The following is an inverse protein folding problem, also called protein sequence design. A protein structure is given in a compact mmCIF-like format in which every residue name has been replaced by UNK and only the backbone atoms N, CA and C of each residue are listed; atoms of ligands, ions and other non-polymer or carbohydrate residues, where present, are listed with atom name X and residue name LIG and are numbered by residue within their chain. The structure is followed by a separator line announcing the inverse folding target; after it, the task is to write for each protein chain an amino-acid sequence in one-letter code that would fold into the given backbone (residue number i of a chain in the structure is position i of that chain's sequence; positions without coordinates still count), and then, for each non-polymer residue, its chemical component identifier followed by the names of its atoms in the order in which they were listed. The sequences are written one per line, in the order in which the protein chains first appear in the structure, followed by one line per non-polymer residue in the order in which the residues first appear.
data_IF_202106935964
#
_entry.id   IF_202106935964
#
_cell.length_a   1.000
_cell.length_b   1.000
_cell.length_c   1.000
_cell.angle_alpha   90.00
_cell.angle_beta   90.00
_cell.angle_gamma   90.00
#
_symmetry.space_group_name_H-M   'P 1'
#
loop_
_entity.id
_entity.type
_entity.pdbx_description
1 polymer ?
#
# COMPACT_ATOMS: atom_id res chain seq x y z
N UNK A 1 -40.18 39.83 76.62
CA UNK A 1 -39.32 39.37 76.27
C UNK A 1 -38.50 37.86 76.07
N UNK A 2 -38.69 37.21 75.23
CA UNK A 2 -37.99 35.91 74.90
C UNK A 2 -39.03 35.01 74.12
N UNK A 3 -39.29 35.10 73.21
CA UNK A 3 -39.94 33.55 72.72
C UNK A 3 -40.18 34.50 70.90
N UNK A 4 -38.79 34.20 69.83
CA UNK A 4 -38.90 34.49 68.49
C UNK A 4 -38.16 34.13 68.22
N UNK A 5 -36.91 32.57 68.32
CA UNK A 5 -35.65 32.58 68.21
C UNK A 5 -35.94 30.31 68.70
N UNK A 6 -37.05 30.35 67.70
CA UNK A 6 -36.90 28.89 68.11
C UNK A 6 -37.53 28.32 66.65
N UNK A 7 -38.16 29.32 65.84
CA UNK A 7 -38.84 29.23 64.07
C UNK A 7 -38.08 29.06 63.05
N UNK A 8 -36.59 29.60 63.58
CA UNK A 8 -35.60 29.72 62.12
C UNK A 8 -34.58 28.78 62.07
N UNK A 9 -34.67 27.66 62.56
CA UNK A 9 -33.82 25.98 62.85
C UNK A 9 -34.32 25.67 62.09
N UNK A 10 -35.94 24.84 61.83
CA UNK A 10 -36.14 23.54 61.50
C UNK A 10 -36.71 23.99 60.08
N UNK A 11 -36.54 25.03 59.51
CA UNK A 11 -36.74 25.23 57.59
C UNK A 11 -35.15 24.78 57.24
N UNK A 12 -34.18 25.09 57.36
CA UNK A 12 -32.94 24.31 56.57
C UNK A 12 -32.36 23.00 56.28
N UNK A 13 -33.19 21.92 57.21
CA UNK A 13 -32.71 20.92 56.98
C UNK A 13 -33.65 19.58 56.18
N UNK A 14 -34.57 20.75 55.46
CA UNK A 14 -35.17 19.60 54.40
C UNK A 14 -34.44 20.04 52.94
N UNK A 15 -33.87 20.49 52.88
CA UNK A 15 -33.47 20.91 50.92
C UNK A 15 -32.18 20.35 50.86
N UNK A 16 -31.56 18.95 51.80
CA UNK A 16 -30.38 18.59 51.41
C UNK A 16 -30.09 17.41 50.93
N UNK A 17 -31.63 16.30 50.74
CA UNK A 17 -32.08 15.10 50.45
C UNK A 17 -32.24 15.15 49.07
N UNK A 18 -32.37 15.56 48.22
CA UNK A 18 -32.88 15.88 46.59
C UNK A 18 -31.50 15.80 45.54
N UNK A 19 -30.36 15.44 46.08
CA UNK A 19 -29.38 15.35 44.94
C UNK A 19 -28.86 14.00 45.38
N UNK A 20 -29.91 13.00 44.62
CA UNK A 20 -28.35 11.32 44.25
C UNK A 20 -29.71 10.82 43.81
N UNK A 21 -29.77 10.98 42.17
CA UNK A 21 -30.27 9.89 41.17
C UNK A 21 -29.88 10.66 40.18
N UNK A 22 -28.85 10.52 40.01
CA UNK A 22 -28.71 11.10 38.37
C UNK A 22 -28.58 9.89 37.67
N UNK A 23 -29.03 9.23 36.75
CA UNK A 23 -29.06 7.69 36.04
C UNK A 23 -27.14 8.23 35.81
N UNK A 24 -26.28 6.59 36.19
CA UNK A 24 -25.14 6.58 35.87
C UNK A 24 -25.58 6.34 34.45
N UNK A 25 -24.67 7.62 33.48
CA UNK A 25 -24.42 7.11 32.23
C UNK A 25 -24.17 5.80 31.80
N UNK A 26 -24.56 5.09 31.44
CA UNK A 26 -24.24 3.78 30.73
C UNK A 26 -22.98 3.64 30.24
N UNK A 27 -21.76 3.53 30.24
CA UNK A 27 -21.13 3.73 29.09
C UNK A 27 -21.55 2.74 27.74
N UNK A 28 -21.51 2.75 26.41
CA UNK A 28 -21.88 1.44 25.67
C UNK A 28 -21.10 0.49 25.90
N UNK A 29 -21.26 -0.61 26.20
CA UNK A 29 -20.56 -1.83 26.97
C UNK A 29 -19.56 -1.57 25.28
N UNK A 30 -18.54 -2.09 25.31
CA UNK A 30 -17.49 -2.30 24.07
C UNK A 30 -17.75 -3.77 23.87
N UNK A 31 -18.29 -3.89 22.31
CA UNK A 31 -18.48 -4.67 21.71
C UNK A 31 -17.68 -5.33 21.97
N UNK A 32 -18.28 -7.02 22.31
CA UNK A 32 -17.39 -8.13 22.67
C UNK A 32 -16.77 -8.62 21.51
N UNK A 33 -15.92 -8.71 21.08
CA UNK A 33 -15.42 -9.19 19.59
C UNK A 33 -15.45 -10.70 20.14
N UNK A 34 -16.21 -11.13 18.82
CA UNK A 34 -16.83 -12.59 18.28
C UNK A 34 -16.04 -13.20 17.83
N UNK A 35 -15.59 -13.24 16.78
CA UNK A 35 -14.83 -13.51 15.87
C UNK A 35 -13.52 -13.95 16.33
N UNK A 36 -13.07 -15.34 16.08
CA UNK A 36 -11.50 -15.93 16.55
C UNK A 36 -11.02 -15.79 15.45
N UNK A 37 -11.35 -15.60 13.99
CA UNK A 37 -10.19 -15.51 13.18
C UNK A 37 -10.47 -14.50 11.85
N UNK A 38 -9.40 -14.38 11.70
CA UNK A 38 -9.53 -13.18 9.97
C UNK A 38 -8.96 -13.73 8.93
N UNK A 39 -9.14 -13.12 7.86
CA UNK A 39 -8.55 -14.22 6.42
C UNK A 39 -8.07 -13.12 5.82
N UNK A 40 -6.97 -12.72 5.99
CA UNK A 40 -6.21 -11.06 4.91
C UNK A 40 -5.55 -11.91 3.58
N UNK A 41 -5.69 -10.99 2.47
CA UNK A 41 -5.28 -11.01 1.50
C UNK A 41 -4.16 -10.12 1.72
N UNK A 42 -2.57 -10.60 1.86
CA UNK A 42 -1.58 -9.83 2.00
C UNK A 42 -0.74 -9.08 0.79
N UNK A 43 -0.42 -8.38 0.57
CA UNK A 43 0.49 -7.97 -1.04
C UNK A 43 1.90 -7.47 -0.73
N UNK A 44 1.92 -6.66 0.79
CA UNK A 44 3.27 -6.45 0.50
C UNK A 44 4.83 -7.41 0.97
N UNK A 45 5.53 -7.28 1.34
CA UNK A 45 6.83 -8.32 1.40
C UNK A 45 6.12 -9.48 2.29
N UNK A 46 6.62 -10.69 2.25
CA UNK A 46 6.51 -11.75 2.77
C UNK A 46 6.53 -11.55 4.47
N UNK A 47 7.48 -11.09 4.54
CA UNK A 47 8.44 -11.19 6.46
C UNK A 47 7.35 -9.80 6.70
N UNK A 48 6.83 -8.72 6.12
CA UNK A 48 6.00 -7.97 6.82
C UNK A 48 4.40 -8.09 6.27
N UNK A 49 3.98 -9.08 6.23
CA UNK A 49 2.56 -10.00 6.53
C UNK A 49 2.75 -11.06 7.24
N UNK A 50 3.76 -11.51 7.25
CA UNK A 50 3.69 -12.68 8.59
C UNK A 50 4.74 -11.82 9.98
N UNK A 51 4.89 -10.81 9.93
CA UNK A 51 4.79 -9.58 10.82
C UNK A 51 3.61 -8.94 11.66
N UNK A 52 2.98 -8.56 10.63
CA UNK A 52 1.63 -8.32 10.60
C UNK A 52 0.66 -9.21 11.47
N UNK A 53 1.15 -10.38 10.95
CA UNK A 53 0.07 -11.66 11.60
C UNK A 53 0.41 -11.73 13.17
N UNK A 54 1.65 -12.00 12.99
CA UNK A 54 2.22 -12.20 15.00
C UNK A 54 2.10 -11.18 16.03
N UNK A 55 1.87 -10.22 15.51
CA UNK A 55 1.76 -8.64 16.15
C UNK A 55 0.26 -8.45 16.48
N UNK A 56 -0.68 -9.03 15.66
CA UNK A 56 -2.14 -8.56 15.55
C UNK A 56 -2.52 -10.21 16.30
N UNK A 57 -1.78 -11.33 15.90
CA UNK A 57 -2.44 -12.01 16.97
C UNK A 57 -2.06 -12.37 18.56
N UNK A 58 -0.86 -11.50 18.99
CA UNK A 58 -0.54 -11.66 20.07
C UNK A 58 -1.35 -9.95 20.79
N UNK A 59 -1.75 -9.17 20.03
CA UNK A 59 -2.60 -8.33 20.65
C UNK A 59 -3.83 -8.73 21.11
N UNK A 60 -4.40 -9.20 20.22
CA UNK A 60 -6.19 -10.00 20.19
C UNK A 60 -6.55 -11.18 20.19
N UNK A 61 -5.64 -11.99 20.13
CA UNK A 61 -6.04 -13.36 20.28
C UNK A 61 -6.74 -14.12 19.05
N UNK A 62 -6.49 -13.15 17.96
CA UNK A 62 -7.45 -13.63 16.99
C UNK A 62 -6.98 -14.54 15.99
N UNK A 63 -6.51 -15.29 15.42
CA UNK A 63 -6.22 -16.57 14.87
C UNK A 63 -5.99 -15.40 13.37
N UNK A 64 -5.17 -14.87 12.70
CA UNK A 64 -5.02 -14.78 11.37
C UNK A 64 -4.28 -16.08 9.92
N UNK A 65 -5.03 -16.24 9.41
CA UNK A 65 -5.21 -16.42 8.08
C UNK A 65 -4.56 -15.83 7.22
N UNK A 66 -3.46 -15.80 6.17
CA UNK A 66 -3.25 -14.62 5.57
C UNK A 66 -2.63 -15.50 3.96
N UNK A 67 -3.14 -14.64 2.69
CA UNK A 67 -2.55 -15.60 1.31
C UNK A 67 -1.61 -14.16 1.23
N UNK A 68 -0.05 -14.26 0.78
CA UNK A 68 0.49 -13.42 -0.22
C UNK A 68 0.11 -13.24 -1.15
N UNK A 69 -0.43 -12.15 -2.56
CA UNK A 69 -0.39 -12.00 -3.82
C UNK A 69 0.12 -11.06 -3.77
N UNK A 70 1.07 -10.72 -5.02
CA UNK A 70 1.12 -9.29 -6.35
C UNK A 70 -0.45 -8.56 -6.39
N UNK A 71 -0.78 -7.43 -6.32
CA UNK A 71 -1.82 -6.47 -6.39
C UNK A 71 -2.68 -7.03 -7.38
N UNK A 72 -1.78 -7.13 -8.23
CA UNK A 72 -3.40 -7.72 -10.02
C UNK A 72 -3.37 -9.02 -9.60
N UNK A 73 -2.93 -10.33 -8.98
CA UNK A 73 -3.37 -11.16 -8.56
C UNK A 73 -4.51 -11.19 -7.27
N UNK A 74 -4.44 -10.35 -6.84
CA UNK A 74 -5.13 -10.01 -5.34
C UNK A 74 -6.50 -9.36 -5.49
N UNK A 75 -6.40 -8.54 -6.98
CA UNK A 75 -7.60 -7.89 -7.52
C UNK A 75 -8.38 -9.01 -8.13
N UNK A 76 -8.02 -9.90 -8.91
CA UNK A 76 -8.14 -10.61 -9.97
C UNK A 76 -8.79 -11.86 -9.16
N UNK A 77 -8.27 -12.25 -8.01
CA UNK A 77 -8.81 -13.06 -6.79
C UNK A 77 -10.45 -13.07 -6.03
N UNK A 78 -10.15 -11.61 -5.96
CA UNK A 78 -11.28 -10.94 -4.98
C UNK A 78 -12.36 -10.76 -6.27
N UNK A 79 -12.50 -10.43 -6.77
CA UNK A 79 -13.43 -10.40 -8.59
C UNK A 79 -13.73 -11.86 -9.16
N UNK A 80 -12.91 -12.98 -8.57
CA UNK A 80 -13.26 -13.91 -8.84
C UNK A 80 -14.16 -14.64 -8.08
N UNK A 81 -14.05 -14.06 -6.53
CA UNK A 81 -14.83 -14.43 -5.60
C UNK A 81 -15.78 -13.94 -4.96
N UNK A 82 -16.32 -12.73 -5.53
CA UNK A 82 -16.97 -11.63 -5.76
C UNK A 82 -18.28 -12.60 -4.68
N UNK A 83 -19.03 -13.38 -4.98
CA UNK A 83 -20.49 -14.18 -4.69
C UNK A 83 -19.85 -15.07 -3.57
N UNK A 84 -18.79 -15.47 -2.95
CA UNK A 84 -18.54 -15.99 -2.04
C UNK A 84 -17.25 -15.77 -1.51
N UNK A 85 -16.76 -14.67 -0.94
CA UNK A 85 -15.38 -14.40 -0.53
C UNK A 85 -14.99 -15.26 0.85
N UNK A 86 -13.54 -15.41 0.32
CA UNK A 86 -12.53 -16.27 1.49
C UNK A 86 -11.45 -15.42 2.16
N UNK A 87 -11.67 -14.11 1.87
CA UNK A 87 -10.74 -12.91 2.44
C UNK A 87 -11.43 -12.17 3.11
N UNK A 88 -11.13 -11.54 4.48
CA UNK A 88 -12.15 -10.46 5.23
C UNK A 88 -11.46 -9.33 4.74
N UNK A 89 -10.18 -8.91 4.77
CA UNK A 89 -9.86 -7.87 4.64
C UNK A 89 -8.15 -7.61 3.46
N UNK A 90 -8.40 -6.80 2.47
CA UNK A 90 -7.27 -6.99 1.49
C UNK A 90 -6.39 -5.79 2.09
N UNK A 91 -4.96 -6.21 2.37
CA UNK A 91 -3.86 -4.71 3.31
C UNK A 91 -2.94 -4.91 2.37
N UNK A 92 -2.71 -3.80 1.91
CA UNK A 92 -1.36 -3.41 1.12
C UNK A 92 -1.43 -3.46 -0.29
N UNK A 93 -0.66 -3.19 -1.00
CA UNK A 93 -0.22 -2.60 -2.81
C UNK A 93 -0.97 -1.24 -3.20
N UNK A 94 -1.25 -1.01 -3.95
CA UNK A 94 -1.15 0.35 -4.88
C UNK A 94 -2.57 0.60 -4.60
N UNK A 95 -3.58 1.98 -4.20
CA UNK A 95 -4.97 2.09 -4.20
C UNK A 95 -5.34 2.43 -5.20
N UNK A 96 -4.28 2.50 -6.63
CA UNK A 96 -5.20 2.28 -7.86
C UNK A 96 -5.70 0.83 -8.35
N UNK A 97 -5.67 -0.39 -7.44
CA UNK A 97 -6.22 -1.63 -7.53
C UNK A 97 -7.63 -1.57 -6.74
N UNK A 98 -7.29 -0.55 -5.76
CA UNK A 98 -8.45 -0.24 -4.41
C UNK A 98 -9.54 0.59 -5.36
N UNK A 99 -9.10 1.61 -6.00
CA UNK A 99 -9.99 2.53 -6.61
C UNK A 99 -10.90 1.52 -7.93
N UNK A 100 -10.03 0.23 -8.38
CA UNK A 100 -10.78 -0.56 -9.67
C UNK A 100 -11.67 -1.29 -9.01
N UNK A 101 -11.20 -2.02 -7.36
CA UNK A 101 -11.99 -2.90 -6.42
C UNK A 101 -13.32 -2.15 -6.24
N UNK A 102 -12.93 -0.93 -5.99
CA UNK A 102 -14.52 -0.09 -5.58
C UNK A 102 -15.16 -0.20 -6.77
N UNK A 103 -14.80 0.51 -7.82
CA UNK A 103 -15.61 0.26 -9.08
C UNK A 103 -16.67 -0.44 -9.40
N UNK A 104 -16.11 -1.40 -9.14
CA UNK A 104 -16.70 -3.23 -9.25
C UNK A 104 -17.80 -3.87 -8.09
N UNK A 105 -17.74 -2.92 -7.00
CA UNK A 105 -18.34 -3.06 -5.85
C UNK A 105 -18.01 -4.31 -5.29
N UNK A 106 -16.40 -4.67 -4.79
CA UNK A 106 -15.86 -5.42 -4.64
C UNK A 106 -15.65 -4.61 -3.07
N UNK A 107 -15.81 -4.19 -2.19
CA UNK A 107 -15.19 -3.22 -1.15
C UNK A 107 -16.55 -3.47 -0.25
N UNK A 108 -16.48 -3.09 1.36
CA UNK A 108 -16.78 -2.74 2.31
C UNK A 108 -16.75 -1.46 2.76
N UNK A 109 -17.76 -0.32 2.81
CA UNK A 109 -17.75 0.72 3.53
C UNK A 109 -17.59 0.74 4.90
N UNK A 110 -16.71 1.21 5.27
CA UNK A 110 -15.84 1.55 6.77
C UNK A 110 -15.42 2.80 7.30
N UNK A 111 -16.22 3.34 8.56
CA UNK A 111 -16.30 4.69 8.77
C UNK A 111 -14.64 4.30 10.33
N UNK A 112 -13.64 4.38 10.15
CA UNK A 112 -12.77 3.71 10.86
C UNK A 112 -12.22 5.33 12.11
N UNK A 113 -13.05 4.67 13.65
CA UNK A 113 -12.29 6.02 14.51
C UNK A 113 -11.13 6.63 14.15
N UNK A 114 -9.92 5.96 13.92
CA UNK A 114 -8.70 5.87 12.97
C UNK A 114 -8.19 6.86 11.92
N UNK A 115 -9.35 7.51 11.39
CA UNK A 115 -8.82 8.32 10.33
C UNK A 115 -8.70 9.40 10.54
N UNK A 116 -8.39 9.92 11.76
CA UNK A 116 -8.00 11.50 12.42
C UNK A 116 -6.33 11.58 12.44
N UNK A 117 -5.64 10.10 12.44
CA UNK A 117 -4.30 9.76 12.16
C UNK A 117 -3.72 10.31 10.59
N UNK A 118 -4.68 10.04 9.87
CA UNK A 118 -3.96 9.78 8.40
C UNK A 118 -3.26 11.40 8.09
N UNK A 119 -2.15 11.13 7.53
CA UNK A 119 -1.27 12.54 7.57
C UNK A 119 -2.00 13.86 6.33
N UNK A 120 -2.48 12.75 5.39
CA UNK A 120 -3.36 13.79 4.08
C UNK A 120 -4.59 13.11 4.09
N UNK A 121 -5.62 13.23 4.54
CA UNK A 121 -6.80 12.32 4.42
C UNK A 121 -7.60 12.29 3.30
N UNK A 122 -7.01 13.50 2.24
CA UNK A 122 -7.02 13.89 0.83
C UNK A 122 -7.07 13.05 -0.08
N UNK A 123 -5.97 12.79 -0.17
CA UNK A 123 -4.95 12.10 -0.63
C UNK A 123 -4.79 10.41 -0.64
N UNK A 124 -4.75 9.96 0.81
CA UNK A 124 -4.34 8.92 1.48
C UNK A 124 -5.88 8.28 1.81
N UNK A 125 -7.03 9.08 1.60
CA UNK A 125 -8.00 8.20 2.10
C UNK A 125 -9.52 7.97 1.08
N UNK A 126 -10.01 6.83 0.52
CA UNK A 126 -11.66 6.75 -0.01
C UNK A 126 -12.38 8.47 -0.02
N UNK A 127 -12.83 9.10 -0.32
CA UNK A 127 -13.94 9.66 -0.16
C UNK A 127 -15.06 9.30 0.32
N UNK A 128 -15.20 8.23 0.29
CA UNK A 128 -16.78 7.39 0.42
C UNK A 128 -16.35 5.91 1.21
N UNK A 129 -15.15 6.43 2.18
CA UNK A 129 -14.57 5.44 3.11
C UNK A 129 -14.42 4.23 2.53
N UNK A 130 -14.15 3.51 1.24
CA UNK A 130 -14.30 1.99 0.71
C UNK A 130 -12.42 1.49 1.30
N UNK A 131 -11.33 2.34 1.10
CA UNK A 131 -10.01 1.99 1.15
C UNK A 131 -9.24 3.96 1.89
N UNK A 132 -8.53 2.77 2.64
CA UNK A 132 -7.34 3.84 3.16
C UNK A 132 -5.93 3.68 2.90
N UNK A 133 -4.83 4.58 3.07
CA UNK A 133 -3.80 4.28 3.02
C UNK A 133 -3.00 3.58 4.40
N UNK A 134 -2.09 2.96 3.93
CA UNK A 134 -1.23 2.33 5.45
C UNK A 134 0.00 2.55 5.01
N UNK A 135 0.82 3.01 3.65
CA UNK A 135 2.36 3.28 3.22
C UNK A 135 2.30 3.98 2.39
N UNK A 136 3.13 4.67 2.07
CA UNK A 136 4.05 5.22 1.13
C UNK A 136 5.16 4.67 0.23
N UNK A 137 5.57 4.43 -0.81
CA UNK A 137 6.89 4.20 -1.36
C UNK A 137 6.91 4.90 -2.97
N UNK A 138 8.08 5.25 -3.27
CA UNK A 138 8.23 5.79 -4.53
C UNK A 138 9.25 4.71 -5.39
N UNK A 139 8.34 4.71 -6.70
CA UNK A 139 9.44 4.49 -8.19
C UNK A 139 10.57 5.16 -8.46
N UNK A 140 11.60 3.75 -8.53
CA UNK A 140 13.20 4.21 -8.96
C UNK A 140 13.79 3.13 -9.84
N UNK A 141 15.00 3.27 -10.10
CA UNK A 141 15.89 2.30 -10.50
C UNK A 141 16.39 2.09 -9.48
N UNK A 142 16.78 -0.02 -9.46
CA UNK A 142 18.13 -0.39 -8.88
C UNK A 142 18.93 -0.72 -10.20
N UNK A 143 19.94 -0.22 -9.95
CA UNK A 143 21.35 -0.79 -11.06
C UNK A 143 22.38 -1.52 -10.38
N UNK A 144 22.60 -2.63 -11.01
CA UNK A 144 23.98 -3.06 -10.26
C UNK A 144 25.22 -2.78 -10.89
N UNK A 145 26.02 -2.77 -9.63
CA UNK A 145 27.53 -2.04 -9.67
C UNK A 145 28.32 -2.51 -10.07
N UNK A 146 28.12 -3.85 -9.93
CA UNK A 146 29.29 -4.75 -10.55
C UNK A 146 29.27 -4.78 -12.48
N UNK A 147 27.73 -4.81 -12.70
CA UNK A 147 27.52 -4.41 -14.11
C UNK A 147 28.06 -3.74 -14.62
N UNK A 148 27.66 -2.16 -13.73
CA UNK A 148 28.41 -0.62 -14.06
C UNK A 148 30.07 -1.12 -14.56
N UNK A 149 30.56 -1.46 -12.99
CA UNK A 149 32.01 -1.61 -13.10
C UNK A 149 32.56 -2.53 -14.44
N UNK A 150 32.15 -3.49 -15.38
CA UNK A 150 32.22 -4.50 -16.23
C UNK A 150 31.68 -3.75 -17.55
N UNK A 151 31.08 -2.48 -17.34
CA UNK A 151 31.09 -1.68 -18.66
C UNK A 151 31.26 -0.30 -18.45
N UNK A 152 32.93 0.01 -18.36
CA UNK A 152 33.01 1.92 -18.25
C UNK A 152 32.51 2.53 -19.35
N UNK A 153 32.14 3.52 -18.25
CA UNK A 153 31.47 4.39 -19.34
C UNK A 153 30.34 4.60 -19.18
N UNK A 154 29.40 3.45 -18.92
CA UNK A 154 27.69 3.05 -18.55
C UNK A 154 27.62 4.09 -17.52
N UNK A 155 26.83 4.75 -17.14
CA UNK A 155 26.26 5.27 -15.62
C UNK A 155 24.65 4.48 -15.30
N UNK A 156 24.42 4.19 -14.07
CA UNK A 156 22.96 4.64 -14.05
C UNK A 156 21.81 5.12 -14.25
N UNK A 157 21.17 4.87 -15.02
CA UNK A 157 19.60 5.59 -15.22
C UNK A 157 19.00 6.70 -14.46
N UNK A 158 18.77 7.79 -14.85
CA UNK A 158 18.55 8.58 -14.33
C UNK A 158 17.18 9.48 -14.48
N UNK A 159 17.08 8.60 -16.11
CA UNK A 159 15.71 9.86 -16.38
C UNK A 159 15.08 8.35 -17.28
N UNK A 160 13.68 8.33 -17.64
CA UNK A 160 13.03 7.43 -18.20
C UNK A 160 13.67 7.14 -19.85
N UNK A 161 14.31 7.88 -20.32
CA UNK A 161 14.98 7.70 -21.74
C UNK A 161 15.94 7.45 -21.61
N UNK A 162 16.94 7.35 -20.57
CA UNK A 162 18.02 6.39 -20.08
C UNK A 162 17.53 5.05 -20.52
N UNK A 163 16.62 4.31 -20.63
CA UNK A 163 16.33 2.70 -19.97
C UNK A 163 16.71 2.65 -21.48
N UNK A 164 16.03 3.41 -22.24
CA UNK A 164 16.11 3.25 -23.75
C UNK A 164 17.62 3.05 -24.71
N UNK A 165 18.37 3.45 -24.09
CA UNK A 165 19.80 3.63 -24.25
C UNK A 165 19.96 1.94 -24.75
N UNK A 166 20.95 2.24 -26.31
CA UNK A 166 21.57 0.51 -27.15
C UNK A 166 22.16 -0.07 -25.57
N UNK A 167 22.82 0.13 -24.63
CA UNK A 167 23.52 -0.37 -23.71
C UNK A 167 22.75 -1.20 -22.94
N UNK A 168 21.38 -0.86 -22.46
CA UNK A 168 20.08 -1.49 -21.50
C UNK A 168 19.40 -2.68 -22.39
N UNK A 169 19.64 -2.28 -24.00
CA UNK A 169 19.15 -3.47 -24.22
C UNK A 169 19.11 -5.01 -23.83
N UNK A 170 17.80 -5.43 -23.42
CA UNK A 170 18.00 -6.94 -23.26
C UNK A 170 18.25 -6.79 -21.16
N UNK A 171 18.64 -5.24 -21.09
CA UNK A 171 19.13 -5.61 -19.53
C UNK A 171 18.34 -4.87 -18.63
N UNK A 172 17.28 -4.78 -18.64
CA UNK A 172 15.99 -3.89 -17.89
C UNK A 172 14.79 -5.22 -17.21
N UNK A 173 14.47 -5.35 -16.44
CA UNK A 173 13.62 -5.96 -15.57
C UNK A 173 12.55 -5.29 -15.01
N UNK A 174 11.43 -5.82 -15.51
CA UNK A 174 10.41 -5.25 -14.68
C UNK A 174 9.20 -6.36 -14.18
N UNK A 175 8.00 -6.00 -12.87
CA UNK A 175 7.33 -7.09 -13.44
C UNK A 175 6.06 -6.81 -14.51
N UNK A 176 5.18 -7.79 -14.86
CA UNK A 176 3.86 -7.83 -15.51
C UNK A 176 3.13 -7.10 -15.41
N UNK A 177 2.81 -5.92 -15.85
CA UNK A 177 1.31 -4.57 -15.40
C UNK A 177 0.28 -5.90 -15.07
N UNK A 178 -0.13 -6.87 -15.33
CA UNK A 178 -1.19 -7.58 -14.69
C UNK A 178 -1.20 -8.14 -13.83
N UNK A 179 -0.22 -8.74 -13.50
CA UNK A 179 0.33 -9.29 -11.90
C UNK A 179 0.50 -8.47 -10.61
N UNK A 180 1.31 -7.11 -11.07
CA UNK A 180 2.07 -6.36 -10.16
C UNK A 180 1.81 -5.09 -10.54
N UNK A 181 1.52 -4.45 -9.16
CA UNK A 181 1.28 -3.30 -8.51
C UNK A 181 2.32 -2.08 -9.22
N UNK A 182 3.14 -2.21 -8.87
CA UNK A 182 5.00 -1.91 -9.23
C UNK A 182 4.92 -1.53 -10.89
N UNK A 183 4.61 -2.77 -11.91
CA UNK A 183 4.53 -2.39 -12.66
C UNK A 183 3.38 -1.60 -13.63
N UNK A 184 2.65 -1.91 -13.03
CA UNK A 184 1.34 -1.17 -13.38
C UNK A 184 1.47 0.52 -12.85
N UNK A 185 1.85 0.99 -11.66
CA UNK A 185 2.19 2.26 -11.37
C UNK A 185 3.45 2.37 -12.10
N UNK A 186 4.60 1.81 -12.83
CA UNK A 186 5.59 2.35 -13.50
C UNK A 186 4.52 2.68 -14.91
N UNK A 187 3.60 1.97 -15.51
CA UNK A 187 3.07 2.00 -16.73
C UNK A 187 2.48 3.50 -16.96
N UNK A 188 1.27 3.70 -15.44
CA UNK A 188 0.42 4.68 -15.01
C UNK A 188 1.59 6.15 -15.20
N UNK A 189 2.36 6.30 -14.13
CA UNK A 189 3.97 7.06 -14.44
C UNK A 189 3.78 7.63 -16.04
N UNK A 190 4.33 6.65 -16.36
CA UNK A 190 4.55 7.15 -18.15
C UNK A 190 3.98 7.61 -18.81
N UNK A 191 2.48 6.93 -19.10
CA UNK A 191 1.32 7.59 -20.00
C UNK A 191 0.77 8.89 -18.83
N UNK A 192 1.05 9.01 -17.31
CA UNK A 192 0.46 10.29 -16.62
C UNK A 192 1.66 11.67 -17.30
N UNK A 193 3.10 11.38 -17.14
CA UNK A 193 4.04 12.05 -17.77
C UNK A 193 4.28 12.54 -18.99
N UNK A 194 3.87 11.79 -20.35
CA UNK A 194 3.79 11.50 -21.58
C UNK A 194 2.47 12.01 -22.18
N UNK A 195 1.56 12.11 -22.02
CA UNK A 195 0.03 11.45 -22.16
C UNK A 195 0.26 10.21 -22.90
N UNK A 196 -1.23 10.39 -23.30
CA UNK A 196 -1.46 8.51 -23.67
C UNK A 196 -0.65 8.00 -25.17
N UNK A 197 -0.77 9.34 -26.35
CA UNK A 197 -0.15 8.48 -27.62
C UNK A 197 1.37 8.66 -27.35
N UNK A 198 2.15 9.07 -27.08
CA UNK A 198 3.49 9.66 -27.00
C UNK A 198 3.93 8.30 -25.94
N UNK A 199 3.15 8.19 -24.58
CA UNK A 199 3.54 7.22 -23.31
C UNK A 199 3.27 6.31 -23.96
N UNK A 200 2.06 5.32 -24.35
CA UNK A 200 2.23 4.04 -25.45
C UNK A 200 3.19 3.99 -26.77
N UNK A 201 3.62 4.77 -27.03
CA UNK A 201 4.86 5.20 -27.71
C UNK A 201 6.47 4.39 -27.47
N UNK A 202 6.66 5.53 -26.13
CA UNK A 202 7.44 5.20 -25.20
C UNK A 202 7.45 3.31 -24.68
N UNK A 203 6.10 3.27 -24.35
CA UNK A 203 6.05 1.55 -23.22
C UNK A 203 6.53 0.69 -24.41
N UNK A 204 6.06 0.70 -26.19
CA UNK A 204 6.79 -0.11 -26.79
C UNK A 204 8.02 -0.33 -26.87
N UNK A 205 8.59 1.21 -26.68
CA UNK A 205 10.48 0.90 -27.15
C UNK A 205 11.19 0.60 -25.81
N UNK A 206 10.43 0.98 -24.95
CA UNK A 206 10.51 0.19 -23.57
C UNK A 206 10.79 -1.42 -23.05
N UNK A 207 9.47 -1.88 -23.76
CA UNK A 207 9.29 -3.71 -23.86
C UNK A 207 10.16 -3.61 -24.75
N UNK A 208 10.99 -3.82 -25.38
CA UNK A 208 11.47 -3.67 -26.39
C UNK A 208 13.51 -3.87 -25.51
N UNK A 209 13.02 -3.14 -24.15
CA UNK A 209 14.71 -3.34 -23.76
C UNK A 209 14.64 -4.32 -22.21
N UNK A 210 13.40 -4.98 -22.34
CA UNK A 210 13.53 -5.82 -21.45
C UNK A 210 13.91 -7.44 -21.36
N UNK A 211 14.79 -7.70 -20.39
CA UNK A 211 15.28 -8.97 -20.55
C UNK A 211 14.48 -10.16 -20.00
N UNK A 212 13.66 -10.08 -18.91
CA UNK A 212 12.36 -10.55 -19.08
C UNK A 212 11.33 -9.58 -17.89
N UNK A 213 10.13 -10.05 -18.15
CA UNK A 213 8.78 -9.76 -16.72
C UNK A 213 8.98 -10.69 -15.94
N UNK A 214 8.96 -9.93 -14.51
CA UNK A 214 8.45 -10.73 -13.33
C UNK A 214 7.14 -10.60 -13.11
N UNK A 215 6.73 -12.03 -12.53
CA UNK A 215 5.45 -12.30 -11.73
C UNK A 215 5.33 -10.86 -10.88
N UNK A 216 6.10 -10.65 -9.76
CA UNK A 216 6.03 -9.75 -8.49
C UNK A 216 7.20 -8.98 -8.99
N UNK A 217 6.57 -7.58 -8.09
CA UNK A 217 6.95 -6.13 -7.84
C UNK A 217 8.19 -5.89 -7.84
N UNK A 218 8.53 -6.78 -6.40
CA UNK A 218 9.95 -7.03 -5.79
C UNK A 218 10.72 -7.67 -6.47
N UNK A 219 10.54 -8.71 -7.36
CA UNK A 219 11.67 -9.95 -7.49
C UNK A 219 12.37 -9.00 -8.53
N UNK A 220 12.63 -7.63 -9.60
CA UNK A 220 13.30 -7.26 -10.28
C UNK A 220 14.38 -6.94 -9.74
N UNK A 221 14.46 -6.09 -8.03
CA UNK A 221 15.32 -5.54 -7.78
C UNK A 221 16.35 -6.78 -7.51
N UNK A 222 15.95 -7.74 -6.12
CA UNK A 222 16.97 -9.55 -6.08
C UNK A 222 17.32 -9.97 -7.38
N UNK A 223 16.62 -9.83 -8.69
CA UNK A 223 17.35 -10.67 -9.80
C UNK A 223 18.46 -10.15 -10.18
N UNK A 224 18.04 -8.46 -10.27
CA UNK A 224 19.61 -7.36 -10.98
C UNK A 224 20.42 -7.36 -10.09
N UNK A 225 19.82 -7.74 -8.20
CA UNK A 225 21.08 -7.60 -7.84
C UNK A 225 22.03 -9.20 -7.26
N UNK A 226 21.65 -9.81 -8.40
CA UNK A 226 22.54 -11.48 -8.50
C UNK A 226 22.92 -11.42 -9.96
N UNK A 227 22.65 -10.26 -10.74
CA UNK A 227 23.50 -9.85 -11.90
C UNK A 227 22.81 -10.52 -13.35
N UNK A 228 21.50 -10.92 -12.83
CA UNK A 228 20.42 -11.66 -14.41
C UNK A 228 19.76 -10.32 -15.28
N UNK A 229 20.18 -9.15 -15.04
CA UNK A 229 20.02 -8.13 -15.82
C UNK A 229 20.55 -6.61 -15.47
N UNK A 230 20.96 -5.53 -15.91
CA UNK A 230 21.21 -4.54 -15.24
C UNK A 230 20.77 -3.32 -14.38
N UNK A 231 19.44 -3.24 -14.75
CA UNK A 231 18.51 -2.74 -14.05
C UNK A 231 17.20 -3.27 -13.98
N UNK A 232 16.49 -2.61 -13.07
CA UNK A 232 14.94 -3.28 -11.98
C UNK A 232 14.44 -1.40 -11.86
N UNK A 233 13.36 -1.61 -12.96
CA UNK A 233 12.09 -0.79 -11.99
C UNK A 233 11.44 -1.38 -11.11
N UNK A 234 11.23 -0.35 -9.74
CA UNK A 234 10.67 -1.38 -8.57
C UNK A 234 10.37 -0.30 -7.93
N UNK A 235 9.77 -0.10 -6.94
CA UNK A 235 9.81 0.48 -5.44
C UNK A 235 11.25 1.12 -4.76
N UNK A 236 11.07 2.42 -4.57
CA UNK A 236 12.83 2.18 -3.83
C UNK A 236 13.05 1.39 -2.81
N UNK A 237 11.88 1.53 -1.75
CA UNK A 237 12.06 0.71 -0.41
C UNK A 237 12.44 -0.86 -0.68
N UNK A 238 11.95 -1.69 -2.24
CA UNK A 238 12.54 -2.98 -1.89
C UNK A 238 13.95 -3.13 -2.45
N UNK A 239 14.42 -2.08 -3.36
CA UNK A 239 16.37 -1.88 -3.47
C UNK A 239 16.80 -1.68 -2.30
N UNK A 240 16.24 -1.00 -1.69
CA UNK A 240 16.79 -0.82 0.05
C UNK A 240 16.69 -1.71 0.71
N UNK A 241 15.90 -2.32 0.54
CA UNK A 241 15.43 -4.13 1.57
C UNK A 241 16.75 -4.74 0.87
N UNK A 242 17.24 -4.90 -0.69
CA UNK A 242 18.15 -6.17 -0.76
C UNK A 242 19.40 -5.28 -0.64
N UNK A 243 19.56 -3.73 -0.77
CA UNK A 243 20.91 -3.51 -0.06
C UNK A 243 21.16 -3.64 1.45
N UNK A 244 20.31 -3.24 2.23
CA UNK A 244 21.02 -3.59 3.62
C UNK A 244 20.53 -4.54 3.92
N UNK A 245 19.55 -5.79 3.91
CA UNK A 245 19.27 -6.80 4.33
C UNK A 245 19.96 -7.78 3.60
N UNK A 246 20.45 -7.45 2.39
CA UNK A 246 20.87 -9.15 0.93
C UNK A 246 22.10 -8.75 1.07
N UNK A 247 22.66 -7.70 1.41
CA UNK A 247 23.98 -6.97 0.60
C UNK A 247 24.53 -6.89 -1.01
N UNK A 248 23.09 -6.66 -1.60
CA UNK A 248 23.13 -6.67 -2.93
C UNK A 248 24.15 -5.59 -3.68
N UNK A 249 24.69 -6.24 -4.46
CA UNK A 249 25.86 -4.55 -5.16
C UNK A 249 25.02 -4.03 -6.50
N UNK A 250 23.73 -2.96 -5.88
CA UNK A 250 22.90 -2.09 -5.82
C UNK A 250 23.24 -0.94 -5.94
N UNK A 251 22.61 0.08 -6.88
CA UNK A 251 22.62 1.59 -6.25
C UNK A 251 21.41 2.07 -6.99
N UNK A 252 20.75 2.90 -6.06
CA UNK A 252 19.29 3.34 -6.26
C UNK A 252 19.17 4.66 -7.04
N UNK A 253 18.81 4.79 -7.94
CA UNK A 253 18.51 6.74 -8.39
C UNK A 253 17.20 6.46 -8.87
N UNK A 254 16.71 7.74 -9.16
CA UNK A 254 15.59 8.26 -9.62
C UNK A 254 15.60 9.49 -11.02
N UNK A 255 14.22 8.91 -11.53
CA UNK A 255 14.40 10.04 -12.90
C UNK A 255 14.31 11.44 -12.48
N UNK A 256 15.05 12.45 -12.94
CA UNK A 256 14.90 13.78 -12.76
C UNK A 256 13.56 14.48 -13.61
N UNK A 257 13.08 13.74 -14.23
CA UNK A 257 11.71 14.33 -14.96
C UNK A 257 10.76 14.19 -14.17
N UNK A 258 10.91 13.44 -13.17
CA UNK A 258 10.00 13.26 -12.31
C UNK A 258 9.28 11.59 -12.61
N UNK A 259 9.12 10.96 -10.75
CA UNK A 259 8.57 9.48 -10.93
C UNK A 259 7.38 9.37 -10.26
N UNK A 260 6.54 8.22 -10.55
CA UNK A 260 5.24 7.98 -9.65
C UNK A 260 5.62 7.25 -8.23
N UNK A 261 4.57 7.05 -7.68
CA UNK A 261 4.48 6.56 -6.54
C UNK A 261 3.43 5.77 -6.12
N UNK A 262 3.69 4.69 -5.35
CA UNK A 262 2.48 4.26 -4.41
C UNK A 262 1.71 4.71 -3.31
N UNK A 263 0.66 4.61 -3.01
CA UNK A 263 0.17 4.71 -1.44
C UNK A 263 -0.38 3.09 -1.38
N UNK A 264 0.33 2.48 -0.49
CA UNK A 264 -0.31 0.83 -0.49
C UNK A 264 -1.59 1.27 0.50
N UNK A 265 -2.39 0.48 -0.08
CA UNK A 265 -3.91 0.84 0.69
C UNK A 265 -4.49 -0.67 1.79
N UNK A 266 -5.29 -0.39 2.35
CA UNK A 266 -6.22 -1.64 2.63
C UNK A 266 -7.81 -1.08 2.35
N UNK A 267 -8.45 -2.23 2.55
CA UNK A 267 -9.94 -2.38 2.41
C UNK A 267 -10.39 -3.85 3.01
N UNK A 268 -11.88 -3.72 3.70
CA UNK A 268 -12.65 -4.39 4.14
C UNK A 268 -13.43 -5.04 2.56
N UNK A 269 -13.17 -6.41 2.51
CA UNK A 269 -13.67 -6.94 1.24
C UNK A 269 -15.67 -7.07 1.69
N UNK A 270 -16.27 -6.84 0.83
CA UNK A 270 -17.72 -6.76 0.14
C UNK A 270 -18.25 -8.69 0.94
N UNK A 271 -19.15 -8.70 1.98
CA UNK A 271 -19.06 -9.94 2.29
C UNK A 271 -17.99 -10.57 2.99
N UNK A 272 -17.35 -10.06 3.84
CA UNK A 272 -16.48 -10.00 5.09
C UNK A 272 -17.16 -11.41 5.77
N UNK A 273 -16.75 -12.63 6.26
CA UNK A 273 -17.32 -13.33 7.20
C UNK A 273 -16.77 -12.78 8.76
N UNK A 274 -15.57 -12.12 9.17
CA UNK A 274 -15.23 -12.12 10.10
C UNK A 274 -15.34 -10.63 10.49
N UNK A 275 -16.31 -9.97 10.10
CA UNK A 275 -16.40 -8.79 10.20
C UNK A 275 -15.99 -7.79 11.33
N UNK A 276 -16.01 -8.07 12.42
CA UNK A 276 -15.41 -7.88 14.21
C UNK A 276 -13.71 -7.73 13.70
N UNK A 277 -13.23 -8.60 13.50
CA UNK A 277 -12.00 -9.08 13.38
C UNK A 277 -11.61 -8.15 12.12
N UNK A 278 -11.66 -8.19 11.41
CA UNK A 278 -11.86 -6.89 10.06
C UNK A 278 -11.62 -6.24 10.04
N UNK A 279 -12.91 -4.97 10.38
CA UNK A 279 -12.29 -3.79 11.49
C UNK A 279 -11.66 -3.43 12.16
N UNK A 280 -11.23 -4.59 13.36
CA UNK A 280 -10.06 -3.89 14.19
C UNK A 280 -9.09 -4.42 13.67
N UNK A 281 -8.49 -5.25 12.68
CA UNK A 281 -6.94 -4.83 12.18
C UNK A 281 -7.45 -3.83 11.28
N UNK A 282 -8.41 -3.01 10.71
CA UNK A 282 -8.23 -2.03 9.76
C UNK A 282 -8.09 -0.46 10.85
N UNK A 283 -8.94 -0.76 11.82
CA UNK A 283 -7.94 0.25 12.79
C UNK A 283 -6.67 0.59 13.52
N UNK A 284 -6.28 -1.33 13.24
CA UNK A 284 -5.10 -1.09 13.83
C UNK A 284 -3.65 -1.03 13.48
N UNK A 285 -4.46 -1.19 11.75
CA UNK A 285 -2.85 -0.81 10.52
C UNK A 285 -2.81 0.55 10.61
N UNK A 286 -3.52 1.19 10.63
CA UNK A 286 -3.98 2.92 10.90
C UNK A 286 -3.51 3.28 12.01
N UNK A 287 -3.22 2.85 12.97
CA UNK A 287 -2.87 3.16 14.17
C UNK A 287 -1.04 3.42 14.58
N UNK A 288 -0.78 4.83 15.00
CA UNK A 288 0.76 4.92 14.81
C UNK A 288 1.57 3.56 15.70
N UNK A 289 0.95 2.37 16.40
CA UNK A 289 1.45 1.00 16.35
C UNK A 289 1.72 0.12 15.68
N UNK A 290 0.70 -0.12 14.62
CA UNK A 290 0.68 -0.71 13.73
C UNK A 290 1.60 -0.12 12.21
N UNK A 291 1.49 1.06 12.70
CA UNK A 291 2.40 1.61 11.10
C UNK A 291 3.98 1.91 11.74
N UNK A 292 4.12 1.48 12.47
CA UNK A 292 5.39 1.90 13.45
C UNK A 292 6.64 0.40 13.02
N UNK A 293 5.63 -0.93 12.80
CA UNK A 293 6.46 -2.80 12.46
C UNK A 293 6.81 -2.54 11.60
N UNK A 294 6.20 -1.74 10.20
CA UNK A 294 7.10 -1.64 8.73
C UNK A 294 8.73 -2.10 9.16
N UNK A 295 9.71 -0.94 9.42
CA UNK A 295 11.22 -1.51 10.01
C UNK A 295 11.54 -2.75 10.69
N UNK A 296 10.47 -3.38 11.82
CA UNK A 296 10.84 -4.25 12.26
C UNK A 296 11.02 -5.57 11.43
N UNK A 297 10.66 -5.79 10.26
CA UNK A 297 10.00 -6.58 9.35
C UNK A 297 10.44 -6.13 7.83
N UNK A 298 11.75 -5.34 7.60
CA UNK A 298 12.36 -5.19 6.38
C UNK A 298 11.63 -4.82 5.66
N UNK A 299 10.30 -3.46 5.97
CA UNK A 299 10.24 -2.79 5.36
C UNK A 299 9.87 -1.61 5.30
N UNK A 300 10.54 -0.86 4.04
CA UNK A 300 11.15 0.81 4.75
C UNK A 300 9.84 1.28 3.85
N UNK A 301 8.84 1.39 3.74
CA UNK A 301 7.76 2.37 3.05
C UNK A 301 7.58 3.13 4.11
N UNK A 302 7.26 4.53 3.97
CA UNK A 302 6.70 5.33 4.53
C UNK A 302 5.77 4.96 5.11
N UNK A 303 5.48 5.48 6.43
CA UNK A 303 3.89 5.32 7.16
C UNK A 303 2.94 6.97 6.78
N UNK A 304 1.57 6.30 6.83
CA UNK A 304 0.25 7.17 6.06
C UNK A 304 -0.10 7.94 7.56
N UNK A 305 0.29 7.43 8.84
CA UNK A 305 -0.15 8.18 9.80
C UNK A 305 0.89 9.35 10.59
N UNK A 306 0.39 9.85 11.04
CA UNK A 306 1.02 11.28 11.82
C UNK A 306 1.65 10.51 12.75
N UNK A 307 2.99 11.13 13.50
CA UNK A 307 3.81 10.36 14.82
C UNK A 307 4.47 9.70 14.78
N UNK A 308 4.82 8.93 13.49
CA UNK A 308 5.30 7.90 13.19
C UNK A 308 7.36 8.13 12.36
N UNK A 309 8.23 7.94 13.16
CA UNK A 309 9.06 8.30 12.20
C UNK A 309 9.48 7.19 11.08
N UNK A 310 10.13 8.32 9.92
CA UNK A 310 10.95 7.61 8.92
C UNK A 310 12.14 6.68 8.70
N UNK A 311 12.15 5.48 8.36
CA UNK A 311 13.28 4.51 8.62
C UNK A 311 13.83 5.38 7.59
N UNK A 312 13.68 5.87 6.10
CA UNK A 312 14.42 6.45 4.99
C UNK A 312 13.66 7.14 4.50
N UNK A 313 13.65 8.79 5.20
CA UNK A 313 12.96 9.69 4.63
C UNK A 313 13.59 10.26 3.41
N UNK A 314 14.91 10.24 2.52
CA UNK A 314 15.22 10.30 1.39
C UNK A 314 14.71 9.68 0.59
N UNK A 315 13.59 8.70 0.28
CA UNK A 315 13.00 7.75 -0.40
C UNK A 315 11.92 8.30 -0.95
N UNK A 316 11.50 9.06 0.13
CA UNK A 316 10.32 10.24 -0.81
C UNK A 316 10.88 12.11 -0.66
N UNK A 317 12.56 12.21 -0.41
CA UNK A 317 12.60 13.58 -1.39
C UNK A 317 13.04 13.25 -2.53
N UNK A 318 12.21 13.10 -3.40
CA UNK A 318 12.63 13.11 -4.82
C UNK A 318 11.19 13.72 -5.66
N UNK A 319 11.81 13.60 -6.95
CA UNK A 319 10.74 14.53 -7.61
C UNK A 319 9.61 13.52 -8.09
N UNK A 320 8.61 13.78 -7.03
CA UNK A 320 7.44 12.69 -7.26
C UNK A 320 6.02 14.13 -7.97
N UNK A 321 6.11 13.10 -8.91
CA UNK A 321 4.94 13.82 -10.21
C UNK A 321 3.36 13.95 -8.94
N UNK A 322 2.58 14.46 -10.05
CA UNK A 322 1.03 14.51 -9.77
C UNK A 322 0.11 13.93 -10.03
N UNK A 323 0.62 12.44 -9.22
CA UNK A 323 0.08 10.88 -9.37
C UNK A 323 -1.33 10.72 -9.71
N UNK A 324 -2.89 11.34 -10.44
CA UNK A 324 -3.97 10.68 -10.76
C UNK A 324 -3.81 9.40 -10.20
N UNK A 325 -4.29 9.20 -9.24
CA UNK A 325 -4.64 7.63 -8.95
C UNK A 325 -6.14 7.05 -8.80
N UNK A 326 -6.93 8.26 -9.40
CA UNK A 326 -8.23 8.04 -9.69
C UNK A 326 -8.46 7.20 -10.93
N UNK A 327 -7.58 8.16 -12.36
CA UNK A 327 -7.25 8.10 -12.99
C UNK A 327 -6.67 7.02 -13.39
N UNK A 328 -5.80 6.36 -12.78
CA UNK A 328 -4.92 5.09 -12.68
C UNK A 328 -5.80 3.76 -12.62
N UNK A 329 -7.02 4.22 -11.09
CA UNK A 329 -7.26 2.60 -11.02
C UNK A 329 -8.49 2.63 -11.86
N UNK A 330 -9.15 3.59 -12.32
CA UNK A 330 -10.64 3.61 -13.66
C UNK A 330 -9.90 3.21 -14.91
N UNK A 331 -8.48 2.98 -15.16
CA UNK A 331 -8.15 2.78 -16.72
C UNK A 331 -7.38 1.20 -16.18
N UNK A 332 -7.18 0.72 -15.27
CA UNK A 332 -6.73 -0.29 -14.66
C UNK A 332 -6.73 -1.31 -15.55
N UNK A 333 -7.71 -1.88 -15.90
CA UNK A 333 -8.50 -3.08 -16.42
C UNK A 333 -8.03 -2.09 -18.49
N UNK A 334 -8.26 -1.63 -18.39
CA UNK A 334 -8.41 -1.52 -19.98
C UNK A 334 -6.50 -1.30 -20.58
N UNK A 335 -5.86 -0.83 -19.61
CA UNK A 335 -4.39 -0.46 -19.83
C UNK A 335 -3.62 -1.63 -19.63
N UNK A 336 -3.81 -2.54 -18.89
CA UNK A 336 -3.44 -3.99 -18.91
C UNK A 336 -4.10 -5.31 -20.11
N UNK A 337 -5.16 -4.62 -19.98
CA UNK A 337 -5.62 -5.38 -21.19
C UNK A 337 -4.58 -4.65 -22.56
N UNK A 338 -4.39 -3.67 -22.74
CA UNK A 338 -3.83 -3.04 -23.89
C UNK A 338 -2.42 -3.76 -24.02
N UNK A 339 -1.46 -3.19 -22.64
CA UNK A 339 -0.52 -4.03 -22.53
C UNK A 339 -0.24 -5.57 -23.26
N UNK A 340 -0.70 -6.36 -22.20
CA UNK A 340 -1.11 -7.88 -22.59
C UNK A 340 -0.78 -8.35 -23.90
N UNK A 341 -2.40 -7.72 -24.44
CA UNK A 341 -2.61 -8.03 -25.68
C UNK A 341 -1.78 -7.26 -27.43
N UNK A 342 -1.17 -6.11 -26.94
CA UNK A 342 -0.54 -5.47 -27.98
C UNK A 342 1.26 -5.12 -27.80
N UNK A 343 1.54 -5.24 -26.85
CA UNK A 343 2.96 -4.99 -26.09
C UNK A 343 3.38 -6.86 -25.81
N UNK A 344 2.79 -7.04 -24.93
CA UNK A 344 3.71 -8.28 -24.41
C UNK A 344 3.57 -9.40 -25.49
N UNK A 345 2.16 -9.69 -26.81
CA UNK A 345 2.35 -10.39 -27.33
C UNK A 345 3.25 -10.57 -28.36
N UNK A 346 3.58 -8.96 -29.14
CA UNK A 346 4.23 -8.56 -29.80
C UNK A 346 5.92 -9.20 -29.48
N UNK A 347 6.43 -9.03 -28.21
CA UNK A 347 7.99 -9.36 -27.79
C UNK A 347 8.08 -10.84 -27.69
N UNK A 348 6.62 -11.49 -27.30
CA UNK A 348 6.72 -13.14 -27.25
C UNK A 348 7.06 -14.20 -28.77
N UNK A 349 6.69 -13.00 -29.92
CA UNK A 349 7.11 -13.08 -30.75
C UNK A 349 8.10 -12.90 -31.79
N UNK A 350 8.88 -12.44 -31.03
CA UNK A 350 10.60 -12.33 -31.18
C UNK A 350 11.05 -13.73 -30.84
N UNK A 351 10.73 -14.16 -29.52
CA UNK A 351 11.26 -15.59 -29.18
C UNK A 351 11.17 -16.75 -30.36
#
# INVERSE_FOLDING_TARGET
MKKVSFILFLTLLIASVLTACQPAEVEPAADVITDTELNVLCTPQEEWCQGMKQEFEALYGITVNYVRMSSGEALARVEAEKDNPTFDIWWGGPIDSFVAAKEKGLLEQYDSPNYGNIRDPKLMKDVDNFWVGVYVGSLGFATNTNWLEANPGVEAPKSWDDLLKPEFKGQVMVAHPSTSGTSYTALATILQIRGQEAGWEYIRQYAGQMAQFTKSGAAPAKFVGQGEAAVAIVFSHDTVNEIENNQMPLVLTFPEEGTGYEIGGQAILKGAKHMQAAKLWFDWAISPEGQALGPKYNAYQAPTVSGVELSHPELLEVNLIEYDFIWAGTHKTEYVDKFTNEIQNAENLKQ
#
